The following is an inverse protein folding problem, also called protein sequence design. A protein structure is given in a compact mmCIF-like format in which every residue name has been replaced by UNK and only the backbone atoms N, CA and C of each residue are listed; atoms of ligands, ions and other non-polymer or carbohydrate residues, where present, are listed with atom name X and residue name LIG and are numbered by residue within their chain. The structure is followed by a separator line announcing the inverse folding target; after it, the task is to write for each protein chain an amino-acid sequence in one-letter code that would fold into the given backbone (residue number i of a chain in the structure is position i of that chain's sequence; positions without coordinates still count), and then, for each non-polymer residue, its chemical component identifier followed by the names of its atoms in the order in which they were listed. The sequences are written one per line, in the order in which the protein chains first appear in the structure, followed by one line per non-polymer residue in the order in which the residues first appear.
data_IF_536596118974
#
_entry.id   IF_536596118974
#
_cell.length_a   1.000
_cell.length_b   1.000
_cell.length_c   1.000
_cell.angle_alpha   90.00
_cell.angle_beta   90.00
_cell.angle_gamma   90.00
#
_symmetry.space_group_name_H-M   'P 1'
#
loop_
_entity.id
_entity.type
_entity.pdbx_description
1 polymer ?
#
# COMPACT_ATOMS: atom_id res chain seq x y z
N UNK A 1 -75.19 -0.18 -19.75
CA UNK A 1 -74.09 -0.51 -17.98
C UNK A 1 -73.37 0.78 -18.27
N UNK A 2 -73.17 1.65 -16.90
CA UNK A 2 -72.59 2.81 -16.99
C UNK A 2 -71.36 3.43 -16.37
N UNK A 3 -70.52 3.15 -17.70
CA UNK A 3 -69.29 3.52 -17.33
C UNK A 3 -68.87 4.82 -16.31
N UNK A 4 -69.95 5.89 -15.92
CA UNK A 4 -69.24 6.49 -15.17
C UNK A 4 -69.57 6.44 -13.53
N UNK A 5 -70.26 5.27 -13.45
CA UNK A 5 -69.78 4.37 -11.97
C UNK A 5 -68.75 3.81 -11.26
N UNK A 6 -67.75 3.58 -12.41
CA UNK A 6 -66.77 2.81 -11.93
C UNK A 6 -65.74 3.37 -11.75
N UNK A 7 -65.51 4.65 -12.25
CA UNK A 7 -63.91 5.85 -12.04
C UNK A 7 -64.48 5.84 -10.24
N UNK A 8 -65.76 6.68 -9.87
CA UNK A 8 -65.41 6.64 -8.46
C UNK A 8 -64.98 5.63 -7.56
N UNK A 9 -65.32 4.64 -7.54
CA UNK A 9 -65.00 3.46 -7.47
C UNK A 9 -63.54 2.63 -7.27
N UNK A 10 -62.92 3.24 -8.27
CA UNK A 10 -61.89 2.37 -8.60
C UNK A 10 -60.99 3.37 -7.53
N UNK A 11 -61.38 4.59 -7.62
CA UNK A 11 -60.44 5.48 -6.76
C UNK A 11 -60.36 5.50 -4.93
N UNK A 12 -61.64 5.07 -4.69
CA UNK A 12 -61.98 4.28 -3.74
C UNK A 12 -61.14 3.80 -3.07
N UNK A 13 -60.92 2.51 -3.87
CA UNK A 13 -59.94 1.11 -3.91
C UNK A 13 -58.37 1.46 -3.79
N UNK A 14 -57.89 2.71 -4.24
CA UNK A 14 -56.67 3.11 -4.52
C UNK A 14 -56.19 4.07 -3.15
N UNK A 15 -56.95 4.23 -2.92
CA UNK A 15 -56.28 5.57 -1.19
C UNK A 15 -56.82 4.51 -0.05
N UNK A 16 -57.35 2.85 -0.27
CA UNK A 16 -57.58 2.27 1.20
C UNK A 16 -56.05 1.47 1.01
N UNK A 17 -55.51 1.43 0.67
CA UNK A 17 -54.08 0.31 0.58
C UNK A 17 -52.92 1.39 1.23
N UNK A 18 -52.70 2.55 1.95
CA UNK A 18 -51.40 2.93 2.32
C UNK A 18 -51.28 2.00 3.66
N UNK A 19 -50.82 1.11 3.78
CA UNK A 19 -49.89 0.28 4.83
C UNK A 19 -48.76 1.53 4.44
N UNK A 20 -48.92 1.80 6.21
CA UNK A 20 -48.00 2.97 6.81
C UNK A 20 -46.36 2.28 6.86
N UNK A 21 -45.51 2.45 6.10
CA UNK A 21 -44.25 1.68 5.83
C UNK A 21 -43.63 2.47 7.24
N UNK A 22 -43.33 1.22 8.32
CA UNK A 22 -42.75 1.58 9.51
C UNK A 22 -41.16 2.05 9.18
N UNK A 23 -40.51 3.36 9.54
CA UNK A 23 -39.13 4.03 8.32
C UNK A 23 -38.55 3.49 9.83
N UNK A 24 -37.88 2.37 9.12
CA UNK A 24 -36.57 1.80 10.03
C UNK A 24 -35.24 2.93 9.96
N UNK A 25 -34.65 3.70 10.75
CA UNK A 25 -33.78 4.54 10.95
C UNK A 25 -32.43 3.53 10.66
N UNK A 26 -31.98 3.67 10.12
CA UNK A 26 -30.45 3.04 10.45
C UNK A 26 -29.42 3.90 11.00
N UNK A 27 -28.48 3.63 11.53
CA UNK A 27 -27.48 4.59 12.10
C UNK A 27 -26.32 4.05 12.47
N UNK A 28 -24.96 4.79 11.65
CA UNK A 28 -23.58 4.02 11.63
C UNK A 28 -22.42 4.27 13.16
N UNK A 29 -22.21 3.40 14.12
CA UNK A 29 -21.25 4.08 15.34
C UNK A 29 -20.09 3.18 15.58
N UNK A 30 -19.46 4.00 15.02
CA UNK A 30 -17.60 3.87 16.02
C UNK A 30 -17.67 4.00 16.89
N UNK A 31 -16.69 2.98 17.64
CA UNK A 31 -16.03 3.04 19.03
C UNK A 31 -14.73 2.31 18.65
N UNK A 32 -13.40 3.22 19.69
CA UNK A 32 -12.30 2.69 19.79
C UNK A 32 -11.97 1.23 21.14
N UNK A 33 -11.85 0.43 20.47
CA UNK A 33 -11.74 -0.83 21.55
C UNK A 33 -10.83 -0.42 23.22
N UNK A 34 -11.91 -0.95 23.92
CA UNK A 34 -11.69 -0.89 25.42
C UNK A 34 -12.57 0.77 25.65
N UNK A 35 -13.25 1.30 24.93
CA UNK A 35 -13.92 2.66 25.70
C UNK A 35 -15.19 2.30 25.98
N UNK A 36 -16.01 3.43 26.39
CA UNK A 36 -17.08 2.41 26.95
C UNK A 36 -18.25 3.08 25.68
N UNK A 37 -19.25 2.80 25.29
CA UNK A 37 -20.31 3.28 23.89
C UNK A 37 -21.83 3.10 25.08
N UNK A 38 -22.68 4.45 24.52
CA UNK A 38 -23.77 5.13 24.94
C UNK A 38 -24.33 4.93 23.98
N UNK A 39 -25.92 4.06 23.90
CA UNK A 39 -26.71 4.58 22.32
C UNK A 39 -27.89 4.99 23.46
N UNK A 40 -28.54 6.11 22.40
CA UNK A 40 -29.88 6.71 22.76
C UNK A 40 -30.66 6.03 21.79
N UNK A 41 -31.85 5.50 22.28
CA UNK A 41 -33.17 4.96 21.10
C UNK A 41 -33.73 6.48 20.40
N UNK A 42 -33.36 7.82 21.18
CA UNK A 42 -34.09 8.74 20.58
C UNK A 42 -32.80 9.40 20.01
N UNK A 43 -33.28 10.36 18.71
CA UNK A 43 -32.21 11.44 17.93
C UNK A 43 -32.54 12.83 19.22
N UNK A 44 -33.11 13.09 20.06
CA UNK A 44 -33.35 13.94 20.85
C UNK A 44 -32.70 13.28 22.15
N UNK A 45 -31.27 13.74 22.65
CA UNK A 45 -31.23 13.35 24.14
C UNK A 45 -31.62 13.92 25.52
N UNK A 46 -33.14 14.17 25.36
CA UNK A 46 -33.81 14.41 26.52
C UNK A 46 -34.77 13.81 25.75
N UNK A 47 -34.70 12.90 26.92
CA UNK A 47 -36.60 12.05 27.32
C UNK A 47 -37.18 12.93 28.02
N UNK A 48 -38.11 13.74 27.95
CA UNK A 48 -39.10 14.16 29.15
C UNK A 48 -39.18 13.34 30.11
N UNK A 49 -39.26 13.89 31.30
CA UNK A 49 -38.34 12.94 32.25
C UNK A 49 -40.35 12.51 33.31
N UNK A 50 -41.48 12.96 32.25
CA UNK A 50 -42.65 12.37 32.33
C UNK A 50 -43.51 11.49 31.47
N UNK A 51 -42.51 11.27 30.56
CA UNK A 51 -42.57 9.88 29.61
C UNK A 51 -41.89 9.15 29.26
N UNK A 52 -41.58 7.99 30.35
CA UNK A 52 -40.02 7.08 29.78
C UNK A 52 -40.88 5.91 28.82
N UNK A 53 -40.22 6.52 27.87
CA UNK A 53 -40.78 5.47 26.81
C UNK A 53 -40.69 3.89 27.62
N UNK A 54 -41.41 2.58 26.95
CA UNK A 54 -41.06 1.66 27.13
C UNK A 54 -39.93 1.35 26.01
N UNK A 55 -38.61 1.44 26.13
CA UNK A 55 -37.55 1.16 25.52
C UNK A 55 -36.80 -0.56 25.84
N UNK A 56 -37.14 -1.08 24.63
CA UNK A 56 -36.66 -2.43 24.74
C UNK A 56 -35.27 -2.80 23.33
N UNK A 57 -34.44 -3.38 24.03
CA UNK A 57 -33.24 -3.17 23.15
C UNK A 57 -32.93 -4.87 22.92
N UNK A 58 -32.79 -5.24 21.69
CA UNK A 58 -32.24 -6.52 20.93
C UNK A 58 -30.66 -6.33 20.34
N UNK A 59 -30.02 -7.04 20.90
CA UNK A 59 -28.76 -7.46 19.94
C UNK A 59 -28.84 -8.63 19.23
N UNK A 60 -28.53 -8.82 18.00
CA UNK A 60 -28.17 -9.73 17.20
C UNK A 60 -27.07 -10.74 17.12
N UNK A 61 -27.24 -11.94 17.92
CA UNK A 61 -26.46 -12.79 18.09
C UNK A 61 -25.73 -13.02 19.37
N UNK A 62 -26.35 -12.44 20.20
CA UNK A 62 -25.98 -12.54 21.90
C UNK A 62 -25.71 -13.88 22.54
N UNK A 63 -24.31 -13.47 23.21
CA UNK A 63 -23.61 -14.62 23.79
C UNK A 63 -23.83 -14.28 25.37
N UNK A 64 -24.06 -15.39 25.97
CA UNK A 64 -24.22 -15.46 27.33
C UNK A 64 -23.12 -14.51 28.33
N UNK A 65 -22.21 -14.28 27.86
CA UNK A 65 -21.02 -13.40 28.18
C UNK A 65 -20.91 -11.96 28.63
N UNK A 66 -21.74 -11.88 27.29
CA UNK A 66 -22.15 -10.51 26.98
C UNK A 66 -23.18 -9.43 28.18
N UNK A 67 -23.80 -10.39 28.74
CA UNK A 67 -25.26 -9.79 29.39
C UNK A 67 -24.52 -9.08 30.36
N UNK A 68 -22.92 -9.49 30.86
CA UNK A 68 -22.60 -8.18 32.31
C UNK A 68 -21.95 -7.15 31.96
N UNK A 69 -21.49 -6.43 31.02
CA UNK A 69 -20.86 -5.41 30.59
C UNK A 69 -22.13 -4.97 29.79
N UNK A 70 -23.24 -5.46 29.52
CA UNK A 70 -24.62 -4.55 28.24
C UNK A 70 -25.53 -4.15 29.67
N UNK A 71 -25.90 -3.06 30.40
CA UNK A 71 -26.50 -2.43 31.15
C UNK A 71 -27.70 -1.40 30.18
N UNK A 72 -28.99 -1.80 30.22
CA UNK A 72 -29.73 -0.68 29.88
C UNK A 72 -30.10 0.48 31.38
N UNK A 73 -29.89 1.78 31.24
CA UNK A 73 -29.97 2.62 32.13
C UNK A 73 -31.45 2.79 32.34
N UNK A 74 -32.05 3.66 33.50
CA UNK A 74 -33.20 4.07 33.26
C UNK A 74 -34.00 4.85 32.87
N UNK A 75 -32.94 5.57 32.23
CA UNK A 75 -33.21 6.65 30.89
C UNK A 75 -33.35 5.85 29.73
N UNK A 76 -33.27 4.62 29.21
CA UNK A 76 -33.69 3.80 28.15
C UNK A 76 -32.25 4.01 27.76
N UNK A 77 -31.18 4.27 28.11
CA UNK A 77 -29.81 4.41 27.03
C UNK A 77 -28.69 2.84 27.67
N UNK A 78 -28.73 2.02 26.60
CA UNK A 78 -27.73 1.36 26.53
C UNK A 78 -26.25 1.56 26.52
N UNK A 79 -25.92 1.12 27.67
CA UNK A 79 -24.48 1.43 28.07
C UNK A 79 -24.16 0.16 27.93
N UNK A 80 -22.99 0.20 27.11
CA UNK A 80 -21.90 -1.32 27.03
C UNK A 80 -20.28 -0.54 27.47
N UNK A 81 -20.03 -1.64 28.10
CA UNK A 81 -18.61 -0.78 29.20
C UNK A 81 -17.30 -1.72 28.50
N UNK A 82 -16.56 -1.33 28.48
CA UNK A 82 -15.05 -1.90 27.81
C UNK A 82 -15.18 -2.75 26.68
N UNK A 83 -15.62 -1.87 25.53
CA UNK A 83 -15.58 -2.65 23.91
C UNK A 83 -15.01 -3.53 23.41
N UNK A 84 -15.09 -4.31 23.19
CA UNK A 84 -14.32 -5.82 22.09
C UNK A 84 -14.69 -5.75 20.93
N UNK A 85 -13.60 -6.60 19.78
CA UNK A 85 -14.31 -6.87 18.66
C UNK A 85 -15.15 -8.11 18.60
N UNK A 86 -15.50 -8.71 19.56
CA UNK A 86 -16.58 -9.38 19.51
C UNK A 86 -17.86 -8.66 19.72
N UNK A 87 -18.02 -7.16 20.02
CA UNK A 87 -19.38 -6.56 20.13
C UNK A 87 -19.84 -5.70 19.30
N UNK A 88 -19.33 -6.26 17.62
CA UNK A 88 -19.39 -5.90 16.61
C UNK A 88 -20.70 -6.50 16.37
N UNK A 89 -21.68 -5.67 15.53
CA UNK A 89 -23.02 -6.13 15.28
C UNK A 89 -23.68 -5.36 15.43
N UNK A 90 -25.55 -5.39 15.06
CA UNK A 90 -26.31 -4.61 14.79
C UNK A 90 -27.10 -4.93 15.84
N UNK A 91 -27.54 -3.54 17.00
CA UNK A 91 -27.98 -3.54 18.09
C UNK A 91 -29.55 -2.42 17.60
N UNK A 92 -30.68 -2.98 18.17
CA UNK A 92 -32.14 -2.41 17.52
C UNK A 92 -32.81 -2.21 18.93
N UNK A 93 -32.92 -0.94 18.93
CA UNK A 93 -33.94 -0.30 19.83
C UNK A 93 -35.28 -0.16 19.20
N UNK A 94 -36.53 -0.67 20.29
CA UNK A 94 -38.12 0.00 19.54
C UNK A 94 -38.66 0.95 20.79
N UNK A 95 -38.93 1.74 20.25
CA UNK A 95 -39.61 2.29 21.33
C UNK A 95 -41.55 2.14 21.17
N UNK A 96 -42.24 2.30 22.12
CA UNK A 96 -43.98 2.12 22.20
C UNK A 96 -44.39 0.93 21.14
N UNK A 97 -44.48 0.00 21.56
CA UNK A 97 -45.37 -1.14 20.87
C UNK A 97 -45.22 -1.19 19.17
N UNK A 98 -43.79 -1.26 18.83
CA UNK A 98 -43.21 -1.28 17.48
C UNK A 98 -43.11 -0.30 16.24
N UNK A 99 -43.85 1.05 16.92
CA UNK A 99 -43.84 1.77 16.26
C UNK A 99 -42.63 2.51 15.60
N UNK A 100 -41.79 3.08 16.05
CA UNK A 100 -40.66 3.28 16.16
C UNK A 100 -39.38 2.46 16.31
N UNK A 101 -38.88 2.08 15.41
CA UNK A 101 -37.45 0.97 15.06
C UNK A 101 -36.69 1.56 14.88
N UNK A 102 -35.00 1.88 15.41
CA UNK A 102 -33.82 2.44 15.35
C UNK A 102 -32.58 1.21 15.41
N UNK A 103 -32.26 0.78 14.46
CA UNK A 103 -30.97 0.29 14.35
C UNK A 103 -29.67 0.64 14.22
N UNK A 104 -28.87 0.10 14.87
CA UNK A 104 -27.15 1.19 15.42
C UNK A 104 -26.50 -0.39 15.07
N UNK A 105 -25.69 -0.13 13.75
CA UNK A 105 -24.60 -1.18 12.96
C UNK A 105 -23.48 -0.53 13.64
N UNK A 106 -23.18 -1.09 14.72
CA UNK A 106 -21.70 -0.86 15.45
C UNK A 106 -20.42 -1.60 15.07
N UNK A 107 -19.66 -0.71 14.51
CA UNK A 107 -18.77 -0.78 14.30
C UNK A 107 -17.32 -0.76 15.60
N UNK A 108 -16.11 -1.31 15.41
CA UNK A 108 -15.09 -1.17 16.98
C UNK A 108 -14.21 -1.28 15.76
N UNK A 109 -13.56 -0.29 16.37
CA UNK A 109 -12.19 0.55 15.74
C UNK A 109 -10.85 -0.03 16.66
N UNK A 110 -10.20 -0.89 16.05
CA UNK A 110 -8.80 -1.45 16.76
C UNK A 110 -7.48 -1.18 16.38
N UNK A 111 -6.31 -1.50 16.77
CA UNK A 111 -5.21 -1.18 16.60
C UNK A 111 -5.08 -2.10 15.17
N UNK A 112 -3.94 -1.86 14.20
CA UNK A 112 -4.26 -2.82 13.16
C UNK A 112 -3.93 -4.26 13.13
N UNK A 113 -4.67 -5.00 12.53
CA UNK A 113 -4.21 -6.56 12.38
C UNK A 113 -3.03 -7.32 12.03
N UNK A 114 -2.94 -8.48 12.55
CA UNK A 114 -1.47 -9.03 12.10
C UNK A 114 -1.51 -8.80 10.88
N UNK A 115 -0.06 -8.38 10.05
CA UNK A 115 0.17 -8.54 8.85
C UNK A 115 0.18 -10.01 8.56
N UNK A 116 -0.41 -10.36 6.69
CA UNK A 116 -0.97 -11.28 6.21
C UNK A 116 0.54 -11.42 5.60
N UNK A 117 0.75 -12.83 5.03
CA UNK A 117 2.24 -13.60 3.91
C UNK A 117 3.26 -13.00 4.58
N UNK A 118 3.89 -12.61 5.67
CA UNK A 118 4.66 -12.63 5.83
C UNK A 118 6.39 -13.44 5.91
N UNK A 119 7.14 -13.06 4.89
CA UNK A 119 7.91 -14.38 4.53
C UNK A 119 9.54 -13.51 4.23
N UNK A 120 10.84 -13.84 4.70
CA UNK A 120 12.04 -13.61 4.67
C UNK A 120 12.66 -13.83 2.99
N UNK A 121 13.70 -13.23 2.35
CA UNK A 121 14.07 -13.19 1.55
C UNK A 121 15.83 -13.42 2.20
N UNK A 122 16.65 -14.46 2.92
CA UNK A 122 17.65 -14.35 3.41
C UNK A 122 18.68 -14.49 2.18
N UNK A 123 20.12 -13.40 2.03
CA UNK A 123 20.84 -13.25 1.52
C UNK A 123 22.29 -13.58 2.27
N UNK A 124 23.56 -13.32 1.68
CA UNK A 124 24.79 -13.29 2.55
C UNK A 124 24.57 -12.54 3.83
N UNK A 125 24.93 -11.54 3.28
CA UNK A 125 24.83 -10.18 4.68
C UNK A 125 23.43 -9.63 4.53
N UNK A 126 22.45 -9.60 3.64
CA UNK A 126 21.15 -8.70 3.89
C UNK A 126 19.77 -9.90 3.89
N UNK A 127 18.88 -9.69 4.30
CA UNK A 127 17.39 -10.32 4.35
C UNK A 127 16.67 -8.82 4.00
N UNK A 128 15.69 -9.62 2.77
CA UNK A 128 14.58 -8.74 2.50
C UNK A 128 13.07 -9.45 3.11
N UNK A 129 12.32 -8.61 3.51
CA UNK A 129 11.45 -8.85 4.26
C UNK A 129 10.31 -8.38 3.45
N UNK A 130 9.08 -9.08 3.59
CA UNK A 130 8.01 -9.07 2.27
C UNK A 130 6.85 -8.83 3.37
N UNK A 131 5.58 -8.49 3.65
CA UNK A 131 4.03 -8.66 3.97
C UNK A 131 3.05 -8.44 3.54
N UNK A 132 2.27 -8.53 3.60
CA UNK A 132 0.90 -7.89 2.92
C UNK A 132 0.02 -7.62 4.09
N UNK A 133 -1.19 -6.84 3.32
CA UNK A 133 -2.11 -5.78 4.58
C UNK A 133 -3.48 -6.20 4.15
N UNK A 134 -4.28 -6.76 5.12
CA UNK A 134 -4.94 -7.09 5.26
C UNK A 134 -6.37 -6.16 5.61
N UNK A 135 -5.88 -5.61 6.61
CA UNK A 135 -6.85 -4.45 7.06
C UNK A 135 -6.31 -3.76 8.30
N UNK A 136 -6.56 -2.61 8.52
CA UNK A 136 -6.04 -1.06 9.13
C UNK A 136 -6.70 -0.84 10.66
N UNK A 137 -7.56 -1.99 10.66
CA UNK A 137 -8.48 -1.77 12.11
C UNK A 137 -9.53 -0.48 11.96
N UNK A 138 -9.83 0.13 10.47
CA UNK A 138 -10.87 1.34 11.09
C UNK A 138 -10.12 2.31 11.00
N UNK A 139 -8.83 2.92 11.11
CA UNK A 139 -7.80 3.89 11.05
C UNK A 139 -6.64 3.93 10.15
N UNK A 140 -6.40 4.51 9.40
CA UNK A 140 -5.34 4.60 8.34
C UNK A 140 -3.65 4.22 9.13
N UNK A 141 -2.97 3.72 8.36
CA UNK A 141 -1.93 2.94 9.02
C UNK A 141 -0.69 4.47 8.80
N UNK A 142 0.08 4.37 9.73
CA UNK A 142 0.73 5.08 10.23
C UNK A 142 2.02 5.31 9.63
N UNK A 143 2.61 3.97 10.12
CA UNK A 143 3.71 2.95 9.48
C UNK A 143 4.21 1.60 10.04
N UNK A 144 5.01 1.27 9.54
CA UNK A 144 5.68 -0.10 9.71
C UNK A 144 6.69 0.16 10.47
N UNK A 145 7.05 -0.54 11.86
CA UNK A 145 8.47 -0.88 12.58
C UNK A 145 8.26 -2.56 12.38
N UNK A 146 9.96 -2.67 12.20
CA UNK A 146 10.67 -3.90 11.91
C UNK A 146 11.50 -4.02 13.28
N UNK A 147 11.96 -5.37 13.64
CA UNK A 147 13.21 -5.32 14.64
C UNK A 147 13.55 -6.89 14.51
N UNK A 148 15.09 -6.95 14.41
CA UNK A 148 15.51 -8.17 14.20
C UNK A 148 16.64 -8.42 15.66
N UNK A 149 17.02 -10.28 15.73
CA UNK A 149 17.70 -10.47 16.56
C UNK A 149 18.09 -11.70 16.58
N UNK A 150 19.09 -11.97 16.74
CA UNK A 150 19.61 -13.33 16.59
C UNK A 150 18.83 -14.55 17.09
N UNK A 151 18.37 -15.47 16.54
CA UNK A 151 17.97 -16.36 16.92
C UNK A 151 17.64 -17.14 18.47
N UNK A 152 17.16 -17.59 19.06
CA UNK A 152 17.72 -17.49 20.49
C UNK A 152 17.68 -19.44 20.92
N UNK A 153 19.26 -19.46 20.78
CA UNK A 153 19.06 -20.87 21.46
C UNK A 153 19.27 -21.70 22.96
N UNK A 154 18.15 -22.75 22.58
CA UNK A 154 17.38 -23.34 23.35
C UNK A 154 18.44 -23.62 24.79
N UNK A 155 17.71 -22.90 25.90
CA UNK A 155 18.82 -22.67 27.37
C UNK A 155 19.10 -20.99 27.29
N UNK A 156 19.53 -20.39 26.13
CA UNK A 156 20.29 -18.91 26.97
C UNK A 156 19.04 -17.91 26.83
N UNK A 157 19.31 -16.76 27.20
CA UNK A 157 18.32 -15.70 27.13
C UNK A 157 18.30 -15.37 25.72
N UNK A 158 17.20 -14.50 25.65
CA UNK A 158 16.86 -13.74 24.32
C UNK A 158 17.94 -12.46 24.15
N UNK A 159 18.58 -12.51 23.13
CA UNK A 159 19.19 -11.42 22.62
C UNK A 159 17.94 -9.68 22.55
N UNK A 160 18.24 -8.95 23.36
CA UNK A 160 17.37 -7.76 22.91
C UNK A 160 16.91 -7.42 21.32
N UNK A 161 16.23 -7.12 21.08
CA UNK A 161 15.43 -6.78 19.87
C UNK A 161 16.12 -5.43 18.87
N UNK A 162 16.89 -5.51 18.06
CA UNK A 162 17.57 -4.35 17.15
C UNK A 162 16.58 -3.55 16.07
N UNK A 163 16.54 -2.49 16.00
CA UNK A 163 15.82 -2.06 15.55
C UNK A 163 16.20 -2.20 14.01
N UNK A 164 15.28 -1.94 12.77
CA UNK A 164 15.85 -2.00 11.24
C UNK A 164 15.50 -0.12 10.87
N UNK A 165 16.52 -0.06 10.10
CA UNK A 165 16.57 1.10 9.73
C UNK A 165 16.28 1.05 8.06
N UNK A 166 14.68 2.16 8.03
CA UNK A 166 14.47 2.97 8.85
C UNK A 166 13.62 2.45 9.77
N UNK A 167 13.76 3.21 10.90
CA UNK A 167 12.08 2.90 12.70
C UNK A 167 10.89 3.20 12.08
N UNK A 168 11.06 4.13 11.06
CA UNK A 168 9.29 4.57 10.66
C UNK A 168 9.53 3.70 9.02
N UNK A 169 8.76 2.95 8.84
CA UNK A 169 8.55 2.40 7.15
C UNK A 169 7.47 3.09 6.90
N UNK A 170 7.59 4.10 5.59
CA UNK A 170 6.54 4.58 5.12
C UNK A 170 4.88 3.52 4.90
N UNK A 171 4.05 3.98 5.30
CA UNK A 171 2.59 3.35 5.11
C UNK A 171 1.98 2.49 4.01
N UNK A 172 2.91 2.57 2.87
CA UNK A 172 2.83 2.04 1.33
C UNK A 172 3.43 1.09 0.68
N UNK A 173 4.95 1.16 1.95
CA UNK A 173 5.98 -0.20 1.76
C UNK A 173 5.40 -1.47 2.15
N UNK A 174 5.76 -2.50 1.31
CA UNK A 174 5.47 -4.22 1.37
C UNK A 174 6.68 -4.72 1.45
N UNK A 175 7.73 -4.27 1.72
CA UNK A 175 9.01 -4.74 1.70
C UNK A 175 9.90 -4.07 2.58
N UNK A 176 10.95 -4.50 3.35
CA UNK A 176 12.11 -3.78 3.55
C UNK A 176 12.71 -4.87 3.83
N UNK A 177 14.82 -3.96 3.65
CA UNK A 177 15.73 -4.53 3.35
C UNK A 177 16.57 -4.55 5.04
N UNK A 178 17.19 -5.28 5.62
CA UNK A 178 17.85 -5.73 6.73
C UNK A 178 19.15 -5.82 6.11
N UNK A 179 20.51 -5.01 6.84
CA UNK A 179 21.96 -5.18 6.27
C UNK A 179 22.41 -5.49 7.29
N UNK A 180 23.86 -5.59 7.01
CA UNK A 180 24.97 -5.97 8.11
C UNK A 180 24.35 -7.45 9.03
N UNK A 181 24.02 -7.81 8.06
CA UNK A 181 23.95 -9.37 9.12
C UNK A 181 24.76 -10.22 8.86
N UNK A 182 25.44 -11.14 9.75
CA UNK A 182 26.45 -12.28 9.65
C UNK A 182 26.12 -13.34 8.79
N UNK A 183 26.97 -13.66 7.76
CA UNK A 183 26.84 -15.29 7.08
C UNK A 183 26.42 -16.05 8.42
N UNK A 184 25.95 -17.34 6.94
CA UNK A 184 25.31 -18.59 7.84
C UNK A 184 24.85 -18.49 9.16
N UNK A 185 24.13 -17.41 9.46
CA UNK A 185 23.57 -17.10 10.63
C UNK A 185 21.93 -17.22 11.23
N UNK A 186 20.87 -17.76 11.78
CA UNK A 186 19.81 -17.77 11.96
C UNK A 186 19.27 -16.43 12.37
N UNK A 187 18.25 -15.34 11.90
CA UNK A 187 17.98 -14.33 12.58
C UNK A 187 16.60 -14.49 12.84
N UNK A 188 16.08 -14.26 13.65
CA UNK A 188 14.36 -13.96 14.06
C UNK A 188 13.85 -12.64 13.68
N UNK A 189 13.00 -12.33 12.68
CA UNK A 189 12.53 -10.88 12.43
C UNK A 189 11.07 -10.48 13.11
N UNK A 190 11.09 -9.52 13.52
CA UNK A 190 9.51 -9.28 13.85
C UNK A 190 8.70 -8.02 13.66
N UNK A 191 7.63 -7.49 12.56
CA UNK A 191 7.22 -6.63 11.68
C UNK A 191 5.97 -6.42 12.16
N UNK A 192 5.15 -5.15 12.46
CA UNK A 192 3.85 -4.56 12.48
C UNK A 192 3.36 -3.84 12.40
N UNK A 193 2.29 -3.23 12.26
CA UNK A 193 1.79 -1.99 11.81
C UNK A 193 1.30 -1.43 12.97
N UNK A 194 1.68 0.07 12.85
CA UNK A 194 0.75 0.93 13.76
C UNK A 194 -0.36 1.99 13.22
N UNK A 195 -1.40 2.57 13.91
CA UNK A 195 -2.41 3.54 13.35
C UNK A 195 -2.39 4.38 14.85
N UNK A 196 -3.64 4.83 14.41
CA UNK A 196 -3.63 6.09 15.71
C UNK A 196 -3.81 5.35 17.32
N UNK A 197 -4.43 4.34 17.53
CA UNK A 197 -4.91 3.32 18.23
C UNK A 197 -3.36 2.62 19.17
N UNK A 198 -2.43 2.93 18.37
CA UNK A 198 -1.45 2.14 18.39
C UNK A 198 -0.54 0.98 17.60
N UNK A 199 0.27 0.45 18.34
CA UNK A 199 0.81 -0.59 18.07
C UNK A 199 0.25 -2.07 17.56
N UNK A 200 0.03 -2.29 16.11
CA UNK A 200 -0.92 -3.69 15.73
C UNK A 200 -0.16 -4.77 16.42
N UNK A 201 -1.16 -5.99 15.91
CA UNK A 201 -0.25 -7.36 16.27
C UNK A 201 1.20 -7.50 15.12
N UNK A 202 2.29 -8.07 16.17
CA UNK A 202 3.42 -8.86 16.20
C UNK A 202 3.46 -9.63 15.19
N UNK A 203 3.83 -9.99 13.97
CA UNK A 203 4.32 -10.93 13.47
C UNK A 203 5.67 -11.30 13.21
N UNK A 204 6.24 -12.78 13.82
CA UNK A 204 7.75 -12.91 13.75
C UNK A 204 7.52 -14.04 12.75
N UNK A 205 8.90 -13.88 12.44
CA UNK A 205 9.39 -14.45 11.30
C UNK A 205 10.91 -15.25 11.23
N UNK A 206 11.45 -16.49 11.02
CA UNK A 206 12.59 -17.07 10.80
C UNK A 206 13.67 -16.57 9.35
N UNK A 207 14.49 -16.42 9.62
CA UNK A 207 15.69 -16.17 8.42
C UNK A 207 16.99 -16.56 8.51
N UNK A 208 17.53 -17.45 8.04
CA UNK A 208 18.70 -18.15 7.70
C UNK A 208 19.60 -17.44 6.94
N UNK A 209 20.51 -16.70 6.93
CA UNK A 209 22.07 -16.08 6.22
C UNK A 209 22.51 -17.23 5.65
N UNK A 210 22.79 -17.32 4.38
CA UNK A 210 23.68 -18.40 3.69
C UNK A 210 24.76 -17.37 2.77
N UNK A 211 26.33 -18.39 2.87
CA UNK A 211 26.79 -18.11 1.96
C UNK A 211 26.56 -17.94 0.69
N UNK A 212 25.89 -16.99 -0.01
CA UNK A 212 25.59 -17.13 -1.44
C UNK A 212 26.90 -17.09 -2.37
N UNK A 213 27.33 -17.98 -2.61
CA UNK A 213 27.90 -18.02 -4.14
C UNK A 213 27.49 -17.71 -5.37
N UNK A 214 26.30 -17.36 -5.61
CA UNK A 214 25.59 -17.07 -6.85
C UNK A 214 26.26 -15.45 -7.25
N UNK A 215 26.64 -14.72 -6.51
CA UNK A 215 26.84 -13.54 -6.98
C UNK A 215 28.38 -13.17 -7.13
N UNK A 216 29.03 -14.34 -6.61
CA UNK A 216 30.52 -14.60 -6.80
C UNK A 216 30.96 -16.08 -8.18
N UNK A 217 29.72 -16.50 -8.63
CA UNK A 217 29.58 -17.28 -9.77
C UNK A 217 28.97 -16.58 -10.82
N UNK A 218 28.31 -15.13 -10.37
CA UNK A 218 27.97 -14.30 -11.51
C UNK A 218 29.02 -13.60 -12.19
N UNK A 219 29.93 -13.24 -11.13
CA UNK A 219 31.06 -11.96 -11.18
C UNK A 219 32.20 -13.18 -11.71
N UNK A 220 32.12 -14.80 -11.76
CA UNK A 220 33.36 -15.33 -12.39
C UNK A 220 32.69 -15.58 -13.81
N UNK A 221 31.70 -15.72 -13.70
CA UNK A 221 30.51 -16.05 -15.33
C UNK A 221 30.78 -14.45 -16.07
N UNK A 222 30.70 -13.43 -15.71
CA UNK A 222 31.17 -12.03 -15.99
C UNK A 222 32.54 -12.01 -16.65
N UNK A 223 33.33 -12.39 -15.85
CA UNK A 223 34.89 -12.41 -15.79
C UNK A 223 35.11 -13.56 -16.17
N UNK A 224 34.07 -14.71 -17.14
CA UNK A 224 34.86 -15.64 -18.09
C UNK A 224 35.09 -15.58 -18.88
N UNK A 225 36.52 -15.13 -19.68
CA UNK A 225 36.60 -14.21 -20.83
C UNK A 225 38.36 -13.20 -20.39
N UNK A 226 37.84 -12.83 -19.28
CA UNK A 226 39.23 -11.66 -18.97
C UNK A 226 40.25 -12.37 -18.63
N UNK A 227 40.85 -13.29 -18.48
CA UNK A 227 41.89 -14.15 -18.36
C UNK A 227 42.70 -14.19 -19.51
N UNK A 228 41.67 -14.52 -20.59
CA UNK A 228 41.97 -14.61 -22.24
C UNK A 228 42.48 -13.64 -22.93
N UNK A 229 41.87 -11.98 -21.86
CA UNK A 229 41.56 -10.99 -22.68
C UNK A 229 43.27 -10.17 -22.80
N UNK A 230 43.61 -10.53 -24.18
CA UNK A 230 45.30 -9.99 -24.30
C UNK A 230 45.18 -8.69 -24.74
N UNK A 231 45.30 -7.62 -23.93
CA UNK A 231 45.45 -6.21 -23.57
C UNK A 231 45.92 -5.47 -25.02
N UNK A 232 47.10 -6.37 -25.47
CA UNK A 232 48.02 -6.36 -26.78
C UNK A 232 47.11 -6.15 -27.90
N UNK A 233 46.57 -7.06 -27.74
CA UNK A 233 45.63 -7.39 -29.33
C UNK A 233 44.77 -5.85 -29.22
N UNK A 234 44.32 -6.19 -28.47
CA UNK A 234 43.27 -4.83 -28.19
C UNK A 234 43.67 -3.60 -28.22
N UNK A 235 44.53 -3.34 -27.76
CA UNK A 235 45.28 -2.12 -27.81
C UNK A 235 45.86 -1.93 -29.16
N UNK A 236 46.34 -3.06 -30.19
CA UNK A 236 46.59 -3.10 -31.57
C UNK A 236 45.49 -2.64 -32.35
N UNK A 237 44.50 -3.45 -31.98
CA UNK A 237 43.31 -3.46 -33.03
C UNK A 237 42.45 -1.71 -32.79
N UNK A 238 42.60 -1.21 -31.06
CA UNK A 238 41.98 0.12 -31.37
C UNK A 238 42.78 1.33 -32.19
N UNK A 239 44.13 1.06 -32.14
CA UNK A 239 45.25 1.48 -32.68
C UNK A 239 45.08 1.85 -34.40
N UNK A 240 44.65 0.47 -34.47
CA UNK A 240 44.61 0.30 -36.15
C UNK A 240 43.11 1.48 -36.78
N UNK A 241 42.45 0.81 -35.77
CA UNK A 241 40.88 1.72 -36.24
C UNK A 241 41.23 3.22 -35.84
N UNK A 242 41.59 3.06 -35.41
CA UNK A 242 41.73 5.35 -34.51
C UNK A 242 43.28 5.68 -35.95
N UNK A 243 43.60 4.86 -36.02
CA UNK A 243 45.22 4.94 -37.42
C UNK A 243 44.34 5.35 -38.38
N UNK A 244 42.90 4.49 -39.23
CA UNK A 244 42.13 4.33 -39.98
C UNK A 244 41.07 5.50 -40.07
N UNK A 245 40.30 5.64 -39.18
CA UNK A 245 39.53 7.08 -38.83
C UNK A 245 40.58 8.57 -39.14
N UNK A 246 42.25 8.42 -38.48
CA UNK A 246 42.56 9.71 -38.59
C UNK A 246 42.66 9.73 -40.21
N UNK A 247 43.36 8.85 -40.96
CA UNK A 247 44.14 8.70 -41.85
C UNK A 247 43.10 9.29 -43.39
N UNK A 248 41.50 8.65 -43.04
CA UNK A 248 40.22 9.01 -43.60
C UNK A 248 39.46 10.61 -43.38
N UNK A 249 40.06 10.66 -41.86
CA UNK A 249 39.72 12.26 -41.66
C UNK A 249 40.62 13.18 -42.51
N UNK A 250 42.09 12.73 -42.26
CA UNK A 250 43.28 13.42 -42.92
C UNK A 250 42.76 13.58 -44.60
N UNK A 251 42.49 12.47 -45.37
CA UNK A 251 42.01 12.07 -46.96
C UNK A 251 40.72 12.78 -47.29
N UNK A 252 40.25 12.76 -46.46
CA UNK A 252 38.77 13.51 -46.78
C UNK A 252 39.12 15.26 -46.54
N UNK A 253 39.91 15.97 -45.44
CA UNK A 253 40.24 16.97 -45.25
C UNK A 253 41.10 17.34 -46.65
N UNK A 254 42.24 16.55 -47.07
CA UNK A 254 43.04 17.03 -48.70
C UNK A 254 42.06 17.22 -49.60
N UNK A 255 40.97 16.12 -49.30
CA UNK A 255 40.10 16.18 -50.91
C UNK A 255 39.62 17.43 -50.36
N UNK A 256 38.97 17.76 -49.67
CA UNK A 256 38.30 18.96 -49.73
C UNK A 256 38.74 20.21 -50.18
N UNK A 257 40.21 20.18 -49.49
CA UNK A 257 41.11 20.69 -49.63
C UNK A 257 41.78 21.52 -51.09
N UNK A 258 41.28 19.94 -52.08
CA UNK A 258 41.70 20.28 -53.49
C UNK A 258 40.92 20.59 -54.33
N UNK A 259 39.53 19.93 -53.72
CA UNK A 259 38.00 20.46 -54.31
C UNK A 259 37.69 22.09 -54.16
N UNK A 260 38.59 22.42 -53.26
CA UNK A 260 38.22 24.05 -53.03
C UNK A 260 39.44 24.66 -53.35
N UNK A 261 40.82 23.87 -53.97
CA UNK A 261 41.76 24.24 -54.47
C UNK A 261 41.76 24.44 -55.92
N UNK A 262 40.88 23.52 -57.09
CA UNK A 262 40.60 23.27 -57.81
C UNK A 262 39.70 24.26 -58.87
N UNK A 263 38.70 25.07 -57.82
CA UNK A 263 37.76 25.89 -58.67
C UNK A 263 38.46 27.25 -58.72
N UNK A 264 39.51 27.14 -57.44
CA UNK A 264 40.88 29.01 -58.09
C UNK A 264 41.45 28.47 -58.98
N UNK A 265 42.04 27.08 -59.21
CA UNK A 265 42.76 27.19 -60.34
C UNK A 265 42.05 27.17 -61.80
N UNK A 266 40.56 26.40 -62.07
CA UNK A 266 39.86 26.56 -62.88
C UNK A 266 39.24 28.04 -62.72
N UNK A 267 39.24 28.74 -61.69
CA UNK A 267 38.76 30.07 -62.29
C UNK A 267 39.96 30.87 -62.96
N UNK A 268 41.41 30.71 -62.48
CA UNK A 268 42.19 31.28 -62.91
C UNK A 268 42.38 30.86 -64.62
N UNK A 269 42.39 29.69 -65.00
CA UNK A 269 42.83 29.03 -66.32
C UNK A 269 41.62 29.69 -67.17
N UNK A 270 40.54 29.70 -66.66
CA UNK A 270 39.37 30.06 -67.46
C UNK A 270 39.36 31.77 -67.22
N UNK A 271 39.77 32.29 -66.49
CA UNK A 271 40.36 33.64 -66.69
C UNK A 271 41.45 34.12 -67.62
N UNK A 272 42.34 33.48 -67.76
CA UNK A 272 44.12 33.24 -68.86
C UNK A 272 42.98 33.32 -70.23
N UNK A 273 42.75 31.90 -69.91
CA UNK A 273 41.50 31.44 -71.59
C UNK A 273 40.22 32.57 -71.92
N UNK A 274 40.08 33.61 -71.87
CA UNK A 274 39.18 34.54 -71.89
C UNK A 274 39.96 35.72 -72.34
N UNK A 275 41.03 36.42 -71.43
CA UNK A 275 41.77 37.06 -71.95
C UNK A 275 42.73 37.52 -73.46
N UNK A 276 42.70 36.41 -74.16
CA UNK A 276 43.40 36.17 -75.62
C UNK A 276 42.63 36.34 -77.11
N UNK A 277 41.26 36.67 -76.74
CA UNK A 277 40.76 37.44 -78.03
C UNK A 277 40.03 38.23 -77.80
N UNK A 278 40.61 39.68 -77.60
CA UNK A 278 40.33 41.37 -78.04
C UNK A 278 40.81 41.94 -77.97
N UNK A 279 41.54 41.68 -78.85
CA UNK A 279 42.28 43.01 -79.68
C UNK A 279 43.26 42.72 -81.13
N UNK A 280 42.21 42.45 -82.14
CA UNK A 280 42.27 43.54 -83.53
C UNK A 280 40.76 43.78 -84.27
N UNK A 281 40.80 44.63 -85.12
CA UNK A 281 39.47 44.95 -85.93
C UNK A 281 38.86 43.79 -86.38
#
# INVERSE_FOLDING_TARGET
MDERKLLPLLILFLTGWQEAVAIVSMQHVAVDVGKDLELFCTTENVVPRYEQPNVMWVREGREDGQAVRLKVEPNGMLKLSNVSVNDVGNYSCTLDDDLDKTIFNLTVRTPPPALQNVWVKPSTILANILWEVDGNGGYPIIDFTAEYRLKPVVGEEPEEWKPISPIHIPPNSRQIDVYHLVPNTTYSFRVWATNQLGKGEIVEVEGHTQYSIEELELARHLLAGVENFDTRVWVAAVGIVMGTLLILGLGTCYLLYRECKVPYLIASIILIHFSDCRTEH
#
